data_IF_304188734045
#
_entry.id   IF_304188734045
#
_cell.length_a   1.000
_cell.length_b   1.000
_cell.length_c   1.000
_cell.angle_alpha   90.00
_cell.angle_beta   90.00
_cell.angle_gamma   90.00
#
_symmetry.space_group_name_H-M   'P 1'
#
loop_
_entity.id
_entity.type
_entity.pdbx_description
1 polymer ?
#
# COMPACT_ATOMS: atom_id res chain seq x y z
N UNK A 1 55.86 -26.50 18.26
CA UNK A 1 54.39 -27.49 18.36
C UNK A 1 53.77 -26.28 19.49
N UNK A 2 52.81 -25.60 18.75
CA UNK A 2 51.69 -25.14 18.22
C UNK A 2 50.69 -25.24 19.39
N UNK A 3 49.43 -24.70 19.12
CA UNK A 3 49.22 -23.57 18.33
C UNK A 3 47.59 -23.13 19.53
N UNK A 4 47.66 -21.64 18.93
CA UNK A 4 46.42 -20.76 20.23
C UNK A 4 45.19 -21.22 19.51
N UNK A 5 44.42 -21.49 20.03
CA UNK A 5 42.52 -20.89 19.80
C UNK A 5 42.23 -20.14 20.74
N UNK A 6 41.99 -19.01 20.50
CA UNK A 6 41.09 -17.58 20.98
C UNK A 6 39.42 -17.85 20.70
N UNK A 7 38.59 -17.98 21.84
CA UNK A 7 37.24 -18.02 21.86
C UNK A 7 36.90 -16.92 22.58
N UNK A 8 36.48 -15.66 21.65
CA UNK A 8 35.43 -14.96 22.13
C UNK A 8 34.16 -15.10 22.83
N UNK A 9 33.39 -14.09 23.64
CA UNK A 9 32.19 -14.39 24.79
C UNK A 9 30.93 -13.74 23.35
N UNK A 10 30.00 -14.76 23.50
CA UNK A 10 28.94 -13.96 22.68
C UNK A 10 27.85 -12.88 23.99
N UNK A 11 27.69 -11.88 23.94
CA UNK A 11 27.43 -10.81 24.11
C UNK A 11 26.00 -10.89 23.53
N UNK A 12 24.69 -10.67 24.60
CA UNK A 12 23.24 -10.84 24.32
C UNK A 12 22.93 -9.15 24.43
N UNK A 13 22.54 -8.36 23.29
CA UNK A 13 21.93 -7.62 23.83
C UNK A 13 21.89 -6.82 22.25
N UNK A 14 20.10 -7.04 21.95
CA UNK A 14 18.90 -6.80 21.27
C UNK A 14 17.25 -6.65 21.83
N UNK A 15 16.84 -5.79 21.74
CA UNK A 15 16.31 -5.31 20.61
C UNK A 15 15.73 -3.53 21.09
N UNK A 16 16.09 -2.58 20.38
CA UNK A 16 14.87 -1.36 20.03
C UNK A 16 15.54 -1.34 19.10
N UNK A 17 14.58 -1.25 18.06
CA UNK A 17 14.11 -0.21 17.11
C UNK A 17 15.19 0.50 16.03
N UNK A 18 15.51 -0.18 14.94
CA UNK A 18 16.02 0.45 13.79
C UNK A 18 15.39 0.58 12.46
N UNK A 19 14.87 1.50 11.67
CA UNK A 19 15.02 1.58 10.56
C UNK A 19 15.47 1.28 9.49
N UNK A 20 15.23 1.19 8.39
CA UNK A 20 16.82 0.93 7.68
C UNK A 20 17.09 2.29 7.23
N UNK A 21 18.72 2.00 6.86
CA UNK A 21 19.43 2.91 5.18
C UNK A 21 19.65 2.30 4.24
N UNK A 22 19.44 2.68 3.00
CA UNK A 22 20.18 2.28 1.91
C UNK A 22 21.88 3.65 1.90
N UNK A 23 23.09 2.66 2.11
CA UNK A 23 23.92 3.80 2.26
C UNK A 23 25.03 3.52 1.17
N UNK A 24 25.19 4.63 0.28
CA UNK A 24 26.11 4.16 -0.81
C UNK A 24 27.67 5.08 -0.11
N UNK A 25 29.06 5.03 -0.63
CA UNK A 25 30.14 5.73 -0.38
C UNK A 25 30.17 7.05 -0.20
N UNK A 26 30.37 8.02 0.77
CA UNK A 26 30.11 9.25 0.92
C UNK A 26 31.72 9.75 0.58
N UNK A 27 31.64 10.85 -0.54
CA UNK A 27 32.79 11.67 -0.73
C UNK A 27 32.98 12.05 -2.32
N UNK A 28 33.26 13.28 -2.85
CA UNK A 28 33.08 14.23 -3.66
C UNK A 28 33.75 13.38 -4.63
N UNK A 29 34.64 12.06 -4.48
CA UNK A 29 35.08 11.85 -5.87
C UNK A 29 34.04 10.19 -5.72
N UNK A 30 32.93 9.81 -5.61
CA UNK A 30 32.13 9.22 -5.55
C UNK A 30 31.22 9.03 -6.85
N UNK A 31 30.75 8.84 -7.60
CA UNK A 31 29.39 8.96 -8.42
C UNK A 31 28.19 9.13 -8.07
N UNK A 32 27.46 10.48 -8.32
CA UNK A 32 26.80 11.35 -8.02
C UNK A 32 25.72 10.63 -7.23
N UNK A 33 24.99 9.74 -8.09
CA UNK A 33 23.98 8.79 -8.25
C UNK A 33 24.06 7.92 -6.82
N UNK A 34 25.32 7.42 -6.69
CA UNK A 34 25.31 7.06 -5.17
C UNK A 34 25.27 7.48 -4.27
N UNK A 35 25.45 9.13 -4.04
CA UNK A 35 25.88 9.89 -3.04
C UNK A 35 24.65 10.21 -2.09
N UNK A 36 23.74 9.51 -1.67
CA UNK A 36 23.00 9.52 -0.59
C UNK A 36 22.08 8.50 -0.19
N UNK A 37 20.94 8.69 0.37
CA UNK A 37 19.85 8.07 1.14
C UNK A 37 18.35 8.73 0.47
N UNK A 38 18.17 7.87 -0.15
CA UNK A 38 16.28 7.68 -0.67
C UNK A 38 15.14 6.85 0.25
N UNK A 39 14.46 7.71 0.39
CA UNK A 39 13.27 7.03 1.44
C UNK A 39 12.52 7.79 0.89
N UNK A 40 11.28 6.78 0.58
CA UNK A 40 9.87 6.74 0.07
C UNK A 40 8.97 6.68 0.99
N UNK A 41 8.14 7.20 0.82
CA UNK A 41 6.67 7.53 1.82
C UNK A 41 6.16 6.34 2.09
N UNK A 42 5.22 6.05 3.00
CA UNK A 42 4.37 5.06 3.07
C UNK A 42 2.78 5.81 2.24
N UNK A 43 2.37 6.96 2.46
CA UNK A 43 1.36 7.40 1.46
C UNK A 43 1.45 7.50 0.20
N UNK A 44 2.88 7.39 -0.74
CA UNK A 44 3.39 7.64 -1.75
C UNK A 44 3.19 5.78 -2.54
N UNK A 45 3.62 4.84 -1.40
CA UNK A 45 3.44 3.03 -1.83
C UNK A 45 2.03 2.79 -1.88
N UNK A 46 1.20 3.64 -0.82
CA UNK A 46 -0.49 3.72 -1.33
C UNK A 46 -0.80 3.99 -2.20
N UNK A 47 -0.08 5.40 -2.51
CA UNK A 47 -1.21 5.95 -4.02
C UNK A 47 -1.08 4.89 -4.90
N UNK A 48 0.77 4.18 -5.42
CA UNK A 48 0.78 3.28 -6.49
C UNK A 48 -0.16 2.19 -6.45
N UNK A 49 0.23 2.04 -4.98
CA UNK A 49 -1.11 0.26 -4.99
C UNK A 49 -2.18 0.74 -5.51
N UNK A 50 -3.03 1.60 -4.92
CA UNK A 50 -4.30 1.82 -5.24
C UNK A 50 -4.75 2.04 -6.43
N UNK A 51 -3.49 3.17 -7.15
CA UNK A 51 -3.62 2.94 -8.22
C UNK A 51 -4.01 1.82 -9.15
N UNK A 52 -2.75 0.71 -9.18
CA UNK A 52 -2.70 -0.24 -9.55
C UNK A 52 -3.23 -1.58 -9.39
N UNK A 53 -4.38 -1.73 -8.03
CA UNK A 53 -5.63 -2.29 -7.75
C UNK A 53 -6.71 -1.79 -8.36
N UNK A 54 -6.91 -0.78 -8.88
CA UNK A 54 -7.93 -0.42 -9.65
C UNK A 54 -8.08 -0.51 -10.97
N UNK A 55 -6.81 -0.93 -12.09
CA UNK A 55 -6.28 -1.32 -12.98
C UNK A 55 -7.18 -2.51 -13.65
N UNK A 56 -7.00 -3.50 -12.11
CA UNK A 56 -7.05 -4.89 -12.52
C UNK A 56 -8.86 -4.77 -12.76
N UNK A 57 -9.02 -5.52 -13.74
CA UNK A 57 -11.15 -6.00 -13.96
C UNK A 57 -11.39 -6.66 -13.24
N UNK A 58 -12.62 -6.84 -12.91
CA UNK A 58 -13.20 -6.86 -11.47
C UNK A 58 -13.57 -6.40 -9.93
N UNK A 59 -12.06 -5.14 -10.27
CA UNK A 59 -12.34 -3.93 -9.00
C UNK A 59 -13.20 -3.08 -9.27
N UNK A 60 -14.20 -3.09 -8.52
CA UNK A 60 -14.85 -2.01 -8.29
C UNK A 60 -14.72 -0.37 -7.40
N UNK A 61 -13.82 -1.04 -6.05
CA UNK A 61 -13.95 0.02 -5.40
C UNK A 61 -12.65 -0.68 -4.70
N UNK A 62 -11.86 0.55 -3.18
CA UNK A 62 -10.99 0.16 -2.62
C UNK A 62 -11.81 0.84 -1.13
N UNK A 63 -11.54 -0.35 -0.61
CA UNK A 63 -11.77 0.15 1.38
C UNK A 63 -13.10 0.37 0.99
N UNK A 64 -13.63 -0.11 2.19
CA UNK A 64 -15.12 -0.43 2.55
C UNK A 64 -16.25 0.62 2.41
N UNK A 65 -17.54 0.06 1.62
CA UNK A 65 -18.40 1.04 0.91
C UNK A 65 -19.03 2.38 1.68
N UNK A 66 -18.14 3.49 2.00
CA UNK A 66 -18.72 5.11 2.03
C UNK A 66 -19.67 5.18 1.28
N UNK A 67 -20.33 4.59 0.52
CA UNK A 67 -21.56 5.47 -0.59
C UNK A 67 -22.81 5.92 0.20
N UNK A 68 -22.87 5.37 1.28
CA UNK A 68 -24.24 5.50 1.64
C UNK A 68 -24.41 6.27 3.27
N UNK A 69 -23.24 6.85 3.60
CA UNK A 69 -23.31 7.50 4.93
C UNK A 69 -22.62 8.76 5.32
N UNK A 70 -21.93 9.32 3.98
CA UNK A 70 -21.06 10.02 4.34
C UNK A 70 -21.43 11.61 3.22
N UNK A 71 -22.37 11.42 2.45
CA UNK A 71 -23.34 12.49 1.75
C UNK A 71 -23.56 13.80 2.12
N UNK A 72 -23.34 13.81 3.97
CA UNK A 72 -23.41 15.31 4.27
C UNK A 72 -22.72 16.02 5.37
N UNK A 73 -21.94 15.42 5.38
CA UNK A 73 -20.85 16.01 6.67
C UNK A 73 -19.50 16.44 6.08
N UNK A 74 -18.90 16.71 5.05
CA UNK A 74 -17.76 16.78 4.73
C UNK A 74 -17.84 17.99 4.09
N UNK A 75 -18.64 18.25 3.66
CA UNK A 75 -18.56 20.30 2.83
C UNK A 75 -17.63 20.66 3.62
N UNK A 76 -17.31 21.28 4.92
CA UNK A 76 -17.02 21.90 5.45
C UNK A 76 -16.03 22.27 5.99
N UNK A 77 -14.73 21.18 5.77
CA UNK A 77 -13.25 21.66 6.07
C UNK A 77 -12.36 21.88 5.13
N UNK A 78 -11.97 23.07 5.04
CA UNK A 78 -10.64 23.60 4.53
C UNK A 78 -9.68 22.76 5.13
N UNK A 79 -9.15 21.89 4.37
CA UNK A 79 -7.68 21.38 5.18
C UNK A 79 -7.33 19.74 4.46
N UNK A 80 -9.18 19.38 4.51
CA UNK A 80 -9.49 17.89 4.99
C UNK A 80 -8.86 16.63 4.13
N UNK A 81 -7.28 16.90 3.66
CA UNK A 81 -6.60 15.37 3.38
C UNK A 81 -6.59 15.12 1.46
N UNK A 82 -5.55 14.87 0.91
CA UNK A 82 -5.58 13.73 0.03
C UNK A 82 -6.38 12.42 -0.33
N UNK A 83 -7.82 12.34 -0.33
CA UNK A 83 -8.16 11.31 0.86
C UNK A 83 -8.93 10.08 -0.19
N UNK A 84 -8.78 10.45 -1.48
CA UNK A 84 -9.80 9.54 -2.31
C UNK A 84 -8.67 8.12 -3.21
N UNK A 85 -7.48 8.37 -3.17
CA UNK A 85 -6.58 7.44 -4.41
C UNK A 85 -6.08 6.38 -2.96
N UNK A 86 -6.03 6.49 -2.09
CA UNK A 86 -5.15 5.42 -1.33
C UNK A 86 -5.85 5.21 0.22
N UNK A 87 -7.82 5.55 -0.13
CA UNK A 87 -8.25 4.47 0.88
C UNK A 87 -8.61 3.60 0.59
N UNK A 88 -8.51 2.65 1.91
CA UNK A 88 -8.28 0.92 1.78
C UNK A 88 -7.13 0.65 1.25
N UNK A 89 -5.96 0.89 1.33
CA UNK A 89 -4.84 0.71 1.21
C UNK A 89 -4.08 1.20 2.56
N UNK A 90 -3.90 -0.06 3.26
CA UNK A 90 -2.27 0.27 4.03
C UNK A 90 -1.06 -0.44 3.93
N UNK A 91 -0.09 0.42 4.16
CA UNK A 91 0.72 0.07 3.74
C UNK A 91 2.30 0.01 5.06
N UNK A 92 2.84 -0.84 4.97
CA UNK A 92 4.48 -0.55 6.05
C UNK A 92 5.38 -0.22 5.01
N UNK A 93 6.42 0.81 5.03
CA UNK A 93 7.61 0.33 4.27
C UNK A 93 8.61 0.59 5.09
N UNK A 94 9.78 -0.53 4.98
CA UNK A 94 11.03 -0.50 5.53
C UNK A 94 12.03 0.33 4.76
N UNK A 95 13.77 -0.37 4.49
CA UNK A 95 14.22 0.16 3.79
C UNK A 95 14.43 -0.63 2.61
N UNK A 96 14.24 -1.54 2.24
CA UNK A 96 14.15 -2.16 1.10
C UNK A 96 12.94 -2.90 0.80
N UNK A 97 12.35 -3.22 1.94
CA UNK A 97 10.75 -3.73 1.92
C UNK A 97 9.40 -3.51 2.07
N UNK A 98 8.68 -3.75 1.65
CA UNK A 98 6.91 -3.13 1.44
C UNK A 98 6.32 -4.35 1.89
N UNK A 99 5.33 -4.39 2.48
CA UNK A 99 3.75 -4.70 3.23
C UNK A 99 2.67 -4.08 3.09
N UNK A 100 1.75 -4.73 2.01
CA UNK A 100 0.70 -3.99 1.85
C UNK A 100 -0.87 -4.88 2.65
N UNK A 101 -1.59 -4.35 3.13
CA UNK A 101 -3.11 -4.82 3.33
C UNK A 101 -3.90 -4.29 2.36
N UNK A 102 -4.93 -4.49 1.19
CA UNK A 102 -5.55 -3.79 0.90
C UNK A 102 -7.18 -4.14 0.97
N UNK A 103 -8.28 -4.05 1.07
CA UNK A 103 -9.47 -3.36 1.02
C UNK A 103 -10.14 -3.56 0.07
N UNK A 104 -10.90 -4.23 -1.02
CA UNK A 104 -11.22 -4.41 -1.91
C UNK A 104 -13.09 -4.79 -2.17
N UNK A 105 -13.11 -4.18 -3.30
CA UNK A 105 -15.18 -4.32 -3.26
C UNK A 105 -14.87 -4.95 -4.88
N UNK A 106 -15.10 -6.38 -5.09
CA UNK A 106 -15.54 -6.85 -6.47
C UNK A 106 -16.66 -6.82 -6.89
N UNK A 107 -16.03 -6.59 -8.49
CA UNK A 107 -17.72 -6.67 -9.51
C UNK A 107 -18.68 -7.97 -9.28
N UNK A 108 -19.86 -7.81 -9.71
CA UNK A 108 -20.30 -9.83 -9.35
C UNK A 108 -20.07 -9.96 -10.82
N UNK A 109 -19.83 -11.45 -10.80
CA UNK A 109 -19.60 -11.97 -12.57
C UNK A 109 -18.03 -12.59 -12.15
N UNK A 110 -17.27 -11.68 -11.79
CA UNK A 110 -15.69 -12.52 -11.46
C UNK A 110 -15.51 -13.09 -10.03
N UNK A 111 -14.35 -14.52 -10.38
CA UNK A 111 -14.18 -15.15 -9.44
C UNK A 111 -13.15 -14.34 -8.85
N UNK A 112 -13.34 -14.10 -7.46
CA UNK A 112 -12.91 -13.62 -6.37
C UNK A 112 -11.45 -13.88 -6.58
N UNK A 113 -11.24 -15.17 -6.38
CA UNK A 113 -10.00 -15.92 -6.48
C UNK A 113 -8.84 -15.23 -7.38
N UNK A 114 -9.24 -15.27 -8.55
CA UNK A 114 -8.83 -14.86 -9.85
C UNK A 114 -8.27 -13.54 -9.96
N UNK A 115 -9.20 -12.47 -9.49
CA UNK A 115 -8.97 -11.27 -9.58
C UNK A 115 -8.12 -10.70 -8.21
N UNK A 116 -8.26 -11.62 -7.04
CA UNK A 116 -6.94 -11.01 -5.95
C UNK A 116 -6.07 -11.86 -6.14
N UNK A 117 -5.45 -12.75 -7.07
CA UNK A 117 -4.26 -13.10 -7.77
C UNK A 117 -3.51 -12.12 -8.78
N UNK A 118 -4.82 -11.72 -9.53
CA UNK A 118 -4.38 -10.72 -10.67
C UNK A 118 -3.80 -9.12 -9.75
N UNK A 119 -4.80 -8.47 -8.92
CA UNK A 119 -4.28 -7.93 -8.05
C UNK A 119 -3.16 -7.65 -7.45
N UNK A 120 -2.72 -8.84 -6.65
CA UNK A 120 -1.06 -9.07 -6.12
C UNK A 120 -0.47 -8.51 -7.35
N UNK A 121 -0.03 -9.62 -8.42
CA UNK A 121 0.84 -9.64 -9.15
C UNK A 121 0.97 -8.12 -10.09
N UNK A 122 -0.23 -7.13 -9.97
CA UNK A 122 -0.11 -6.12 -10.81
C UNK A 122 0.47 -4.85 -10.02
N UNK A 123 0.29 -5.19 -8.37
CA UNK A 123 0.44 -4.36 -7.31
C UNK A 123 1.79 -4.30 -7.12
N UNK A 124 2.23 -5.75 -7.00
CA UNK A 124 3.80 -6.16 -6.62
C UNK A 124 4.37 -5.56 -8.00
N UNK A 125 4.02 -5.35 -9.11
CA UNK A 125 4.83 -5.61 -9.93
C UNK A 125 4.57 -3.85 -10.41
N UNK A 126 3.97 -3.37 -9.86
CA UNK A 126 4.07 -1.77 -10.26
C UNK A 126 4.63 -0.63 -8.66
N UNK A 127 4.60 -1.77 -7.68
CA UNK A 127 5.38 -0.95 -6.12
C UNK A 127 7.17 -0.98 -6.64
N UNK A 128 7.38 -2.59 -6.98
CA UNK A 128 8.90 -2.95 -7.09
C UNK A 128 9.13 -1.84 -8.12
N UNK A 129 8.77 -1.99 -9.47
CA UNK A 129 9.31 -1.24 -10.13
C UNK A 129 9.52 -0.01 -10.32
N UNK A 130 8.38 0.54 -9.59
CA UNK A 130 8.41 2.18 -9.36
C UNK A 130 8.97 3.24 -8.22
N UNK A 131 9.57 1.99 -7.29
CA UNK A 131 10.40 2.52 -5.67
C UNK A 131 11.36 1.55 -5.78
N UNK A 132 11.21 0.04 -6.09
CA UNK A 132 12.60 -0.67 -5.89
C UNK A 132 12.93 -1.06 -4.44
N UNK A 133 11.53 -0.96 -4.14
CA UNK A 133 11.20 -1.71 -2.93
C UNK A 133 10.93 -3.56 -3.35
N UNK A 134 11.50 -4.33 -2.24
CA UNK A 134 10.88 -6.07 -2.73
C UNK A 134 9.85 -5.78 -1.51
N UNK A 135 8.28 -6.39 -2.48
CA UNK A 135 7.13 -6.37 -2.17
C UNK A 135 7.60 -7.86 -0.77
N UNK A 136 7.15 -7.62 0.06
CA UNK A 136 7.14 -9.18 1.44
C UNK A 136 5.78 -9.70 0.76
N UNK A 137 4.84 -9.03 1.07
CA UNK A 137 3.40 -9.76 1.33
C UNK A 137 2.61 -8.69 0.57
N UNK A 138 1.50 -8.53 0.03
CA UNK A 138 0.15 -7.98 -0.20
C UNK A 138 -0.82 -8.73 0.36
N UNK A 139 -1.84 -8.71 1.13
CA UNK A 139 -3.12 -9.29 1.85
C UNK A 139 -4.09 -8.32 1.54
N UNK A 140 -5.10 -8.90 0.96
CA UNK A 140 -6.10 -8.59 0.40
C UNK A 140 -7.51 -9.24 1.06
N UNK A 141 -8.27 -7.93 1.67
CA UNK A 141 -9.34 -8.34 2.38
C UNK A 141 -10.69 -8.05 1.19
N UNK A 142 -11.39 -8.62 0.94
CA UNK A 142 -12.79 -8.42 0.19
C UNK A 142 -14.13 -8.15 0.82
N UNK A 143 -14.75 -6.86 0.89
CA UNK A 143 -15.48 -6.38 1.47
C UNK A 143 -16.84 -6.29 1.75
N UNK A 144 -16.93 -6.57 -0.03
CA UNK A 144 -18.28 -6.76 -0.60
C UNK A 144 -18.18 -6.86 -2.03
N UNK A 145 -19.25 -7.26 -2.87
CA UNK A 145 -19.60 -7.86 -4.09
C UNK A 145 -20.25 -6.44 -4.41
N UNK A 146 -20.08 -5.33 -5.79
CA UNK A 146 -21.02 -4.74 -6.25
C UNK A 146 -22.01 -5.37 -7.51
N UNK A 147 -23.17 -5.17 -6.96
CA UNK A 147 -24.51 -5.75 -7.57
C UNK A 147 -24.58 -4.58 -8.84
N UNK A 148 -24.84 -5.09 -9.95
CA UNK A 148 -25.50 -4.36 -11.06
C UNK A 148 -26.46 -3.44 -10.63
N UNK A 149 -27.57 -3.88 -10.00
CA UNK A 149 -28.56 -3.02 -9.59
C UNK A 149 -28.67 -1.86 -8.37
N UNK A 150 -27.44 -2.25 -7.93
CA UNK A 150 -27.27 -1.35 -6.61
C UNK A 150 -27.09 0.54 -7.30
N UNK A 151 -26.33 0.36 -8.35
CA UNK A 151 -26.08 2.12 -8.75
C UNK A 151 -27.18 2.48 -9.26
N UNK A 152 -28.87 1.95 -9.43
CA UNK A 152 -29.81 2.95 -10.17
C UNK A 152 -30.68 3.63 -9.10
N UNK A 153 -30.16 3.14 -8.02
CA UNK A 153 -30.57 3.89 -6.44
C UNK A 153 -30.34 5.41 -6.68
N UNK A 154 -30.30 6.15 -7.38
CA UNK A 154 -30.70 7.66 -7.39
C UNK A 154 -31.54 7.89 -6.25
N UNK A 155 -31.39 8.82 -4.92
CA UNK A 155 -32.23 9.05 -3.55
C UNK A 155 -32.74 10.28 -4.27
N UNK A 156 -34.19 9.78 -4.51
CA UNK A 156 -35.09 10.55 -5.54
C UNK A 156 -35.17 12.17 -4.25
N UNK A 157 -35.14 13.34 -4.63
CA UNK A 157 -35.09 14.41 -3.79
C UNK A 157 -36.33 14.43 -2.74
N UNK A 158 -36.40 14.32 -1.76
CA UNK A 158 -37.74 14.82 -1.07
C UNK A 158 -38.14 16.03 -0.93
N UNK A 159 -38.85 16.50 -1.98
CA UNK A 159 -39.91 17.85 -2.28
C UNK A 159 -40.53 17.93 -0.99
N UNK A 160 -40.58 18.72 0.15
CA UNK A 160 -42.25 18.66 0.33
C UNK A 160 -41.68 20.51 0.54
N UNK A 161 -43.37 20.18 0.33
CA UNK A 161 -44.05 22.15 -0.11
C UNK A 161 -44.20 22.39 1.57
#
# INVERSE_FOLDING_TARGET
MTDTTNRPPSGQDGHTETATMLKGPTGAGTSPETRGKTTIADGVVAKIAGIAAREVPGIHNLGAGVTRAIGAVRERVPGGGTGGVSRGVKVEVGERQAAMDIDVVVEYGFAIVDVAAEVRVNVISAVERMTGLEVVEVNLVVDDVNLPDEDDAEPTEGRVE
#
